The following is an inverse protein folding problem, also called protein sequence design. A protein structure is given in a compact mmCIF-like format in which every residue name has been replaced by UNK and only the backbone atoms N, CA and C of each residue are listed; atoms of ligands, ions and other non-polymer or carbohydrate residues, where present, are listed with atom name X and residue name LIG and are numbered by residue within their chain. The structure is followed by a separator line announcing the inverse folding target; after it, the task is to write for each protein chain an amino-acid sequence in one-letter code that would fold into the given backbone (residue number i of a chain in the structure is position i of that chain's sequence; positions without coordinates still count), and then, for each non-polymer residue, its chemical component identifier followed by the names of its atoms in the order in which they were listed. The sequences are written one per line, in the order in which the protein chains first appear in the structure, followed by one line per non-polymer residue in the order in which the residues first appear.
data_IF_458647611850
#
_entry.id   IF_458647611850
#
_cell.length_a   1.000
_cell.length_b   1.000
_cell.length_c   1.000
_cell.angle_alpha   90.00
_cell.angle_beta   90.00
_cell.angle_gamma   90.00
#
_symmetry.space_group_name_H-M   'P 1'
#
loop_
_entity.id
_entity.type
_entity.pdbx_description
1 polymer ?
#
# COMPACT_ATOMS: atom_id res chain seq x y z
N UNK A 1 -22.13 -55.58 26.20
CA UNK A 1 -23.05 -55.66 24.56
C UNK A 1 -23.23 -54.02 24.82
N UNK A 2 -22.71 -54.08 23.18
CA UNK A 2 -23.77 -53.83 21.95
C UNK A 2 -23.89 -52.09 21.59
N UNK A 3 -23.02 -51.58 21.21
CA UNK A 3 -22.71 -51.31 19.52
C UNK A 3 -23.98 -50.67 18.83
N UNK A 4 -23.77 -49.19 18.61
CA UNK A 4 -23.46 -48.94 17.09
C UNK A 4 -23.26 -46.97 16.72
N UNK A 5 -22.43 -46.83 17.62
CA UNK A 5 -22.29 -45.30 17.10
C UNK A 5 -21.05 -45.95 15.46
N UNK A 6 -22.63 -45.68 13.92
CA UNK A 6 -21.91 -46.24 12.72
C UNK A 6 -21.97 -44.78 12.13
N UNK A 7 -21.11 -44.06 11.57
CA UNK A 7 -20.86 -43.40 10.55
C UNK A 7 -21.58 -42.45 10.00
N UNK A 8 -20.79 -41.48 10.67
CA UNK A 8 -20.78 -40.48 9.60
C UNK A 8 -19.25 -40.09 8.64
N UNK A 9 -19.48 -40.18 7.23
CA UNK A 9 -18.30 -40.23 6.78
C UNK A 9 -17.67 -38.96 6.63
N UNK A 10 -16.74 -39.21 7.29
CA UNK A 10 -15.09 -38.98 5.79
C UNK A 10 -14.96 -37.41 5.70
N UNK A 11 -14.21 -36.75 5.96
CA UNK A 11 -12.92 -35.41 5.27
C UNK A 11 -13.71 -34.09 6.14
N UNK A 12 -12.84 -33.68 6.74
CA UNK A 12 -12.73 -31.92 6.81
C UNK A 12 -12.84 -31.70 8.66
N UNK A 13 -12.24 -32.49 9.31
CA UNK A 13 -12.33 -31.75 10.46
C UNK A 13 -11.25 -31.84 11.72
N UNK A 14 -9.88 -31.64 11.17
CA UNK A 14 -8.50 -31.81 11.81
C UNK A 14 -8.01 -30.15 11.30
N UNK A 15 -8.32 -29.33 11.02
CA UNK A 15 -7.89 -28.10 10.39
C UNK A 15 -8.93 -26.84 11.43
N UNK A 16 -9.77 -27.34 12.80
CA UNK A 16 -10.50 -26.44 13.24
C UNK A 16 -9.89 -25.97 14.53
N UNK A 17 -9.15 -26.78 15.35
CA UNK A 17 -8.33 -26.40 16.76
C UNK A 17 -6.98 -26.15 16.65
N UNK A 18 -6.35 -26.21 15.55
CA UNK A 18 -5.09 -25.22 15.59
C UNK A 18 -5.00 -24.32 14.98
N UNK A 19 -6.59 -23.75 14.82
CA UNK A 19 -6.49 -22.32 14.07
C UNK A 19 -7.00 -21.33 15.35
N UNK A 20 -7.58 -21.85 16.75
CA UNK A 20 -7.63 -21.01 17.51
C UNK A 20 -6.66 -21.20 18.56
N UNK A 21 -5.92 -21.87 18.40
CA UNK A 21 -4.39 -21.88 19.72
C UNK A 21 -3.29 -21.09 19.38
N UNK A 22 -3.05 -20.55 17.66
CA UNK A 22 -1.77 -19.47 17.03
C UNK A 22 -2.39 -18.45 17.22
N UNK A 23 -4.15 -18.01 17.06
CA UNK A 23 -4.61 -16.87 16.76
C UNK A 23 -5.28 -16.32 17.83
N UNK A 24 -5.00 -16.81 19.08
CA UNK A 24 -5.46 -15.98 20.43
C UNK A 24 -4.70 -15.23 21.15
N UNK A 25 -4.04 -15.52 21.44
CA UNK A 25 -2.98 -14.55 21.00
C UNK A 25 -2.20 -13.45 20.64
N UNK A 26 -2.40 -12.21 20.95
CA UNK A 26 -1.78 -10.93 19.67
C UNK A 26 -2.39 -10.18 19.55
N UNK A 27 -3.96 -10.41 19.22
CA UNK A 27 -4.40 -8.83 18.75
C UNK A 27 -4.42 -7.95 19.75
N UNK A 28 -4.09 -7.85 20.94
CA UNK A 28 -3.54 -6.85 22.16
C UNK A 28 -2.40 -6.44 22.47
N UNK A 29 -1.71 -7.54 22.01
CA UNK A 29 -0.04 -7.17 21.83
C UNK A 29 0.35 -6.32 20.82
N UNK A 30 -0.18 -6.25 19.72
CA UNK A 30 0.36 -5.62 18.34
C UNK A 30 0.95 -4.27 18.57
N UNK A 31 1.11 -3.51 19.74
CA UNK A 31 1.70 -2.44 19.88
C UNK A 31 2.85 -2.32 21.09
N UNK A 32 3.60 -3.53 20.83
CA UNK A 32 4.92 -3.04 21.87
C UNK A 32 5.92 -3.58 21.52
N UNK A 33 6.28 -3.96 20.44
CA UNK A 33 6.76 -5.31 19.79
C UNK A 33 7.78 -4.30 18.71
N UNK A 34 9.15 -4.18 18.40
CA UNK A 34 9.57 -3.80 17.57
C UNK A 34 9.43 -4.29 16.24
N UNK A 35 9.58 -3.74 15.12
CA UNK A 35 9.26 -4.69 14.06
C UNK A 35 10.54 -5.15 13.21
N UNK A 36 10.63 -6.56 13.17
CA UNK A 36 11.84 -6.60 12.47
C UNK A 36 11.08 -7.99 11.53
N UNK A 37 12.28 -7.91 10.75
CA UNK A 37 12.60 -8.75 9.23
C UNK A 37 11.62 -9.98 9.28
N UNK A 38 11.86 -10.93 10.29
CA UNK A 38 11.00 -12.06 10.63
C UNK A 38 9.65 -12.21 10.82
N UNK A 39 9.23 -10.88 11.88
CA UNK A 39 7.66 -10.20 11.94
C UNK A 39 6.97 -9.65 10.45
N UNK A 40 7.81 -9.20 9.51
CA UNK A 40 7.23 -8.73 8.75
C UNK A 40 7.06 -9.98 7.35
N UNK A 41 7.92 -10.70 7.63
CA UNK A 41 7.68 -12.07 6.27
C UNK A 41 6.82 -13.14 6.68
N UNK A 42 6.35 -13.16 8.10
CA UNK A 42 5.11 -14.00 8.85
C UNK A 42 3.75 -13.54 8.98
N UNK A 43 4.37 -11.74 8.95
CA UNK A 43 2.92 -11.16 8.65
C UNK A 43 2.06 -11.74 7.28
N UNK A 44 0.83 -12.09 8.08
CA UNK A 44 -0.50 -12.48 7.30
C UNK A 44 -1.70 -11.49 7.57
N UNK A 45 -2.74 -11.25 6.50
CA UNK A 45 -3.84 -10.84 6.84
C UNK A 45 -5.26 -11.13 7.57
N UNK A 46 -5.45 -10.99 8.16
CA UNK A 46 -6.58 -11.33 9.15
C UNK A 46 -7.81 -11.85 8.60
N UNK A 47 -7.63 -13.02 8.82
CA UNK A 47 -9.16 -13.79 8.65
C UNK A 47 -10.10 -13.45 9.73
N UNK A 48 -11.63 -12.99 9.56
CA UNK A 48 -12.17 -12.76 9.82
C UNK A 48 -12.85 -14.03 9.77
N UNK A 49 -13.94 -14.39 10.85
CA UNK A 49 -15.14 -15.68 11.02
C UNK A 49 -15.61 -16.00 10.44
N UNK A 50 -16.19 -15.05 9.07
CA UNK A 50 -16.71 -14.88 7.96
C UNK A 50 -15.86 -15.73 6.72
N UNK A 51 -14.55 -15.67 7.47
CA UNK A 51 -13.67 -16.33 5.75
C UNK A 51 -13.18 -15.53 5.33
N UNK A 52 -13.95 -13.95 5.26
CA UNK A 52 -13.15 -12.83 4.54
C UNK A 52 -11.67 -12.49 5.38
N UNK A 53 -10.71 -12.55 4.46
CA UNK A 53 -9.44 -11.74 4.73
C UNK A 53 -9.73 -10.14 4.30
N UNK A 54 -8.90 -9.50 5.86
CA UNK A 54 -9.32 -8.12 6.17
C UNK A 54 -8.03 -7.37 6.58
N UNK A 55 -7.76 -6.28 5.99
CA UNK A 55 -6.34 -5.63 5.92
C UNK A 55 -5.86 -5.54 7.78
N UNK A 56 -4.84 -5.62 7.57
CA UNK A 56 -3.89 -6.20 8.81
C UNK A 56 -2.31 -4.63 8.97
N UNK A 57 -2.66 -4.00 10.36
CA UNK A 57 -1.41 -3.28 10.31
C UNK A 57 -0.65 -3.48 11.22
N UNK A 58 0.42 -3.79 11.37
CA UNK A 58 1.49 -4.09 11.96
C UNK A 58 1.86 -2.76 12.57
N UNK A 59 1.96 -2.39 13.97
CA UNK A 59 2.60 -0.51 14.56
C UNK A 59 4.26 -1.39 14.76
N UNK A 60 5.13 -0.42 14.39
CA UNK A 60 6.53 -0.48 14.81
C UNK A 60 6.52 0.20 16.27
N UNK A 61 7.04 -0.10 17.16
CA UNK A 61 7.08 0.48 18.42
C UNK A 61 8.40 1.19 18.52
N UNK A 62 9.43 1.38 17.85
CA UNK A 62 10.38 2.29 17.30
C UNK A 62 10.27 3.46 17.06
N UNK A 63 9.10 3.80 15.59
CA UNK A 63 8.41 4.94 15.58
C UNK A 63 7.23 5.09 15.46
N UNK A 64 6.65 6.00 16.60
CA UNK A 64 5.13 6.63 16.07
C UNK A 64 5.01 6.59 14.93
N UNK A 65 4.09 5.71 14.87
CA UNK A 65 2.98 5.84 13.51
C UNK A 65 3.45 5.29 12.50
N UNK A 66 4.55 4.52 12.54
CA UNK A 66 5.16 3.74 11.59
C UNK A 66 4.39 2.34 11.66
N UNK A 67 4.57 1.63 10.67
CA UNK A 67 4.17 0.22 10.31
C UNK A 67 3.86 -0.48 8.87
N UNK A 68 3.66 -1.67 9.20
CA UNK A 68 3.56 -2.32 8.04
C UNK A 68 2.10 -2.92 7.81
N UNK A 69 2.08 -2.65 6.86
CA UNK A 69 -0.01 -2.69 6.29
C UNK A 69 0.15 -4.09 5.56
N UNK A 70 -0.16 -4.81 5.65
CA UNK A 70 -0.98 -5.87 4.96
C UNK A 70 -2.18 -6.33 4.20
N UNK A 71 -2.48 -5.95 2.84
CA UNK A 71 -3.49 -6.23 2.15
C UNK A 71 -4.03 -7.77 2.08
N UNK A 72 -5.92 -7.54 2.20
CA UNK A 72 -6.37 -8.76 1.94
C UNK A 72 -5.87 -9.97 1.33
N UNK A 73 -5.06 -9.55 0.09
CA UNK A 73 -4.71 -10.41 -0.84
C UNK A 73 -2.88 -10.93 -0.35
N UNK A 74 -2.56 -10.09 1.26
CA UNK A 74 -0.94 -10.30 1.35
C UNK A 74 -0.36 -9.34 1.21
N UNK A 75 -0.44 -8.23 -0.13
CA UNK A 75 0.39 -7.30 -0.21
C UNK A 75 0.91 -6.42 1.10
N UNK A 76 2.26 -6.61 0.90
CA UNK A 76 2.67 -5.65 2.16
C UNK A 76 3.39 -4.51 1.96
N UNK A 77 3.30 -3.66 2.91
CA UNK A 77 3.68 -1.97 2.16
C UNK A 77 3.81 -1.18 3.69
N UNK A 78 4.81 -0.52 3.66
CA UNK A 78 5.38 0.29 4.80
C UNK A 78 4.28 1.48 4.76
N UNK A 79 3.66 1.95 6.02
CA UNK A 79 2.82 2.89 5.99
C UNK A 79 3.90 3.80 7.38
N UNK A 80 3.31 5.50 6.70
CA UNK A 80 3.29 6.17 8.01
C UNK A 80 2.27 6.94 8.23
N UNK A 81 1.63 6.90 9.44
CA UNK A 81 0.84 7.69 10.30
C UNK A 81 1.06 9.04 10.70
N UNK A 82 1.11 10.39 10.59
CA UNK A 82 1.34 11.43 11.01
C UNK A 82 0.44 12.43 10.83
N UNK A 83 0.45 13.59 11.89
CA UNK A 83 -0.18 14.89 12.08
C UNK A 83 0.29 15.96 11.22
N UNK A 84 -0.52 16.35 10.25
CA UNK A 84 -0.20 17.49 9.69
C UNK A 84 -0.65 18.97 10.06
N UNK A 85 0.35 20.03 10.84
CA UNK A 85 -0.54 21.15 11.08
C UNK A 85 0.05 21.21 13.07
N UNK A 86 -0.32 22.09 13.33
CA UNK A 86 0.22 22.46 14.70
C UNK A 86 -1.05 23.00 15.31
N UNK A 87 -1.47 22.22 16.73
CA UNK A 87 -2.74 22.39 17.39
C UNK A 87 -3.81 21.09 17.35
N UNK A 88 -4.63 22.21 18.10
CA UNK A 88 -6.22 20.69 17.63
C UNK A 88 -6.45 20.15 16.13
N UNK A 89 -6.30 21.18 15.57
CA UNK A 89 -6.92 21.13 14.36
C UNK A 89 -5.91 20.42 13.30
N UNK A 90 -4.76 19.48 13.40
CA UNK A 90 -3.90 18.92 12.96
C UNK A 90 -4.43 17.70 12.39
N UNK A 91 -4.64 17.82 10.86
CA UNK A 91 -5.28 16.18 10.53
C UNK A 91 -4.27 15.30 10.44
N UNK A 92 -5.08 14.12 10.92
CA UNK A 92 -4.55 13.01 10.45
C UNK A 92 -4.34 12.50 9.05
N UNK A 93 -2.98 12.22 8.86
CA UNK A 93 -2.68 11.84 7.09
C UNK A 93 -1.94 10.62 7.12
N UNK A 94 -2.01 9.75 6.34
CA UNK A 94 -1.32 8.62 6.10
C UNK A 94 -0.42 8.59 5.14
N UNK A 95 0.98 8.33 4.53
CA UNK A 95 1.85 8.26 3.67
C UNK A 95 2.17 7.36 3.72
N UNK A 96 2.18 6.26 2.22
CA UNK A 96 2.94 5.38 2.24
C UNK A 96 4.31 5.55 1.22
N UNK A 97 5.05 4.68 2.03
CA UNK A 97 6.74 4.94 2.20
C UNK A 97 7.07 4.15 0.63
N UNK A 98 6.32 2.57 1.00
CA UNK A 98 6.74 2.00 -0.40
C UNK A 98 6.33 0.42 0.14
N UNK A 99 6.23 -0.34 -1.25
CA UNK A 99 6.40 -1.88 -0.75
C UNK A 99 7.52 -2.64 0.15
N UNK A 100 7.05 -3.69 0.94
CA UNK A 100 7.61 -4.58 1.29
C UNK A 100 8.89 -5.74 0.18
N UNK A 101 10.02 -5.41 0.32
CA UNK A 101 10.77 -6.19 -0.45
C UNK A 101 12.18 -5.10 -1.14
N UNK A 102 12.93 -5.29 -2.33
CA UNK A 102 14.01 -4.74 -2.45
C UNK A 102 13.26 -3.24 -3.36
N UNK A 103 13.51 -2.18 -2.44
CA UNK A 103 14.58 -1.75 -2.15
C UNK A 103 14.51 -1.28 -0.55
N UNK A 104 13.08 -1.47 -0.26
CA UNK A 104 12.58 -0.90 0.67
C UNK A 104 12.62 -2.59 1.93
N UNK A 105 14.00 -2.43 3.22
CA UNK A 105 13.59 -3.18 3.94
C UNK A 105 13.06 -2.28 4.76
N UNK A 106 13.35 -3.33 6.21
CA UNK A 106 12.45 -2.70 7.88
C UNK A 106 13.98 -1.68 8.06
N UNK A 107 14.72 -1.97 8.49
CA UNK A 107 15.50 -0.46 8.42
C UNK A 107 15.25 0.54 7.70
N UNK A 108 15.43 0.40 6.24
CA UNK A 108 15.41 1.54 5.48
C UNK A 108 14.06 2.41 5.42
N UNK A 109 12.93 1.61 5.73
CA UNK A 109 11.73 2.61 6.00
C UNK A 109 11.14 2.86 7.50
N UNK A 110 12.08 2.40 7.85
CA UNK A 110 12.42 2.99 9.34
C UNK A 110 13.38 4.72 9.20
N UNK A 111 14.40 4.43 8.47
CA UNK A 111 14.69 5.44 8.03
C UNK A 111 14.40 6.55 7.48
N UNK A 112 13.63 6.51 6.79
CA UNK A 112 12.55 7.17 5.73
C UNK A 112 11.42 7.65 6.26
N UNK A 113 10.68 7.24 7.54
CA UNK A 113 9.94 7.28 8.01
C UNK A 113 10.38 8.67 9.09
N UNK A 114 11.73 8.04 10.06
CA UNK A 114 12.45 9.51 10.46
C UNK A 114 12.40 10.60 9.87
N UNK A 115 12.99 10.66 8.36
CA UNK A 115 13.15 11.68 7.60
C UNK A 115 11.75 12.52 7.75
N UNK A 116 11.11 11.80 6.98
CA UNK A 116 9.73 12.07 6.74
C UNK A 116 8.68 12.85 7.86
N UNK A 117 8.89 12.15 9.45
CA UNK A 117 8.34 13.06 10.49
C UNK A 117 9.35 14.31 10.87
N UNK A 118 10.51 14.12 10.12
CA UNK A 118 11.74 15.44 10.33
C UNK A 118 10.72 16.80 9.51
N UNK A 119 10.27 15.90 8.27
CA UNK A 119 9.71 17.26 7.07
C UNK A 119 8.47 17.81 8.21
N UNK A 120 7.66 16.77 8.34
CA UNK A 120 6.22 17.23 9.24
C UNK A 120 6.84 18.37 10.25
N UNK A 121 7.49 17.97 11.46
CA UNK A 121 8.12 18.92 12.23
C UNK A 121 8.71 19.83 12.07
N UNK A 122 9.15 20.30 10.77
CA UNK A 122 9.49 21.31 9.95
C UNK A 122 8.24 22.28 9.72
N UNK A 123 6.67 21.43 9.43
CA UNK A 123 5.57 22.21 9.03
C UNK A 123 5.27 21.75 8.05
N UNK A 124 6.23 20.42 7.01
CA UNK A 124 6.13 19.93 5.83
C UNK A 124 5.11 18.93 6.21
N UNK A 125 4.18 18.87 4.64
CA UNK A 125 2.94 17.96 4.17
C UNK A 125 3.78 17.05 3.31
N UNK A 126 4.05 15.75 3.71
CA UNK A 126 5.17 14.85 2.91
C UNK A 126 4.41 14.02 1.67
N UNK A 127 2.81 13.77 2.20
CA UNK A 127 1.54 13.41 1.29
C UNK A 127 1.60 14.45 0.07
N UNK A 128 1.60 15.61 0.51
CA UNK A 128 1.46 16.65 -1.05
C UNK A 128 2.47 16.67 -1.94
N UNK A 129 3.96 16.68 -1.25
CA UNK A 129 4.91 16.23 -2.07
C UNK A 129 4.98 15.04 -3.18
N UNK A 130 4.41 14.08 -2.54
CA UNK A 130 4.97 12.55 -2.94
C UNK A 130 3.62 12.73 -4.24
N UNK A 131 2.58 13.32 -3.78
CA UNK A 131 0.92 13.12 -5.16
C UNK A 131 1.45 14.18 -6.01
N UNK A 132 2.11 15.20 -6.22
CA UNK A 132 2.55 16.12 -6.74
C UNK A 132 3.64 15.50 -7.75
N UNK A 133 4.58 15.01 -7.12
CA UNK A 133 5.68 14.33 -8.43
C UNK A 133 5.01 13.32 -9.20
N UNK A 134 4.10 12.69 -8.66
CA UNK A 134 2.83 11.77 -9.53
C UNK A 134 2.33 12.18 -10.58
N UNK A 135 1.71 13.73 -10.54
CA UNK A 135 1.46 14.25 -11.22
C UNK A 135 2.25 14.88 -12.19
N UNK A 136 2.97 15.47 -11.85
CA UNK A 136 3.95 15.62 -13.15
C UNK A 136 4.67 14.93 -13.58
N UNK A 137 4.95 13.10 -12.82
CA UNK A 137 5.69 12.04 -14.46
C UNK A 137 4.08 11.89 -14.90
N UNK A 138 3.25 12.07 -14.56
CA UNK A 138 1.83 11.62 -15.14
C UNK A 138 1.78 12.35 -16.72
N UNK A 139 1.84 13.81 -16.30
CA UNK A 139 1.84 15.27 -17.33
C UNK A 139 3.07 14.96 -18.33
N UNK A 140 4.35 14.79 -17.98
CA UNK A 140 5.39 14.89 -18.67
C UNK A 140 5.39 13.23 -19.49
N UNK A 141 4.99 12.23 -19.41
CA UNK A 141 4.92 11.00 -20.45
C UNK A 141 3.54 11.33 -21.36
N UNK A 142 3.17 12.10 -21.34
CA UNK A 142 1.50 12.52 -22.40
C UNK A 142 2.21 12.76 -24.15
N UNK A 143 3.25 13.58 -23.86
CA UNK A 143 3.93 14.24 -24.90
C UNK A 143 4.23 13.61 -26.23
N UNK A 144 4.56 12.29 -25.69
CA UNK A 144 5.57 11.21 -26.86
C UNK A 144 4.86 10.39 -27.75
N UNK A 145 3.40 9.82 -27.00
CA UNK A 145 2.29 9.47 -28.03
C UNK A 145 0.79 9.55 -27.57
N UNK A 146 0.74 11.19 -27.41
CA UNK A 146 -0.80 11.44 -27.39
C UNK A 146 -1.13 11.68 -28.46
N UNK A 147 -2.58 10.92 -28.63
CA UNK A 147 -3.60 11.14 -29.90
C UNK A 147 -3.74 13.07 -29.97
N UNK A 148 -3.37 13.73 -29.09
CA UNK A 148 -3.67 15.15 -29.53
C UNK A 148 -1.95 15.86 -30.49
N UNK A 149 -1.21 14.68 -30.10
CA UNK A 149 -0.13 14.66 -31.27
C UNK A 149 -0.25 14.38 -32.31
N UNK A 150 -0.53 13.38 -32.75
CA UNK A 150 -1.01 12.56 -34.08
C UNK A 150 -2.80 13.30 -34.46
N UNK A 151 -2.82 14.03 -33.57
CA UNK A 151 -4.48 14.71 -34.62
C UNK A 151 -3.74 16.18 -35.09
N UNK A 152 -2.33 16.68 -34.34
CA UNK A 152 -1.78 17.60 -34.80
C UNK A 152 -0.48 17.35 -36.17
N UNK A 153 -0.41 16.29 -36.32
CA UNK A 153 0.30 15.55 -37.04
C UNK A 153 -0.23 15.26 -38.26
N UNK A 154 -1.69 15.55 -38.44
CA UNK A 154 -2.95 14.46 -39.38
C UNK A 154 -3.11 16.16 -39.85
N UNK A 155 -3.46 16.77 -38.61
CA UNK A 155 -3.85 18.18 -39.44
C UNK A 155 -2.57 19.20 -40.42
N UNK A 156 -1.59 18.65 -39.88
CA UNK A 156 -0.46 19.57 -40.51
C UNK A 156 -0.43 18.78 -42.10
N UNK A 157 -0.72 17.72 -41.60
CA UNK A 157 -0.82 16.46 -42.87
C UNK A 157 -1.51 17.04 -43.89
N UNK A 158 -2.48 17.04 -43.49
CA UNK A 158 -4.18 17.80 -44.39
C UNK A 158 -4.19 18.74 -44.90
N UNK A 159 -3.73 19.83 -43.92
CA UNK A 159 -3.64 21.57 -44.37
C UNK A 159 -2.51 21.59 -45.48
N UNK A 160 -1.80 20.62 -46.26
CA UNK A 160 -1.31 21.36 -47.04
C UNK A 160 -2.05 21.62 -48.55
N UNK A 161 -1.78 23.08 -48.54
CA UNK A 161 -2.94 23.60 -49.71
C UNK A 161 -2.16 22.93 -51.02
N UNK A 162 -3.45 22.62 -51.35
CA UNK A 162 -3.33 21.95 -53.16
C UNK A 162 -2.43 22.94 -54.29
N UNK A 163 -1.69 22.89 -54.59
CA UNK A 163 -0.77 23.58 -54.94
C UNK A 163 -1.72 24.03 -56.34
N UNK A 164 -2.24 25.51 -56.29
CA UNK A 164 -2.45 25.98 -57.48
C UNK A 164 -1.98 25.72 -58.85
N UNK A 165 -3.29 25.08 -59.82
CA UNK A 165 -2.95 25.01 -61.21
C UNK A 165 -2.08 25.84 -61.46
N UNK A 166 -1.42 25.58 -62.75
CA UNK A 166 -0.45 26.80 -63.30
C UNK A 166 -1.37 27.92 -63.90
N UNK A 167 -0.98 28.78 -64.05
CA UNK A 167 -1.35 30.09 -64.25
C UNK A 167 -1.49 30.05 -65.94
N UNK A 168 -1.97 30.07 -67.01
CA UNK A 168 -1.58 29.54 -68.65
C UNK A 168 -1.66 30.81 -69.35
#
# INVERSE_FOLDING_TARGET
NSRLFSFILSCGTIKRESYHRFHTRTAAERVTSVLTKRLADTAEPFLGEDGRSRETVLWDASVAGFGLRVSPVGAKAFILKYRAGRGRDATLRKVTIGRYGSPHTVETARREARRLLGIVAAGGDPAGDKAEKRRDQRSGKATRGSVARACQEWLRRATRPATAPPQR
#
